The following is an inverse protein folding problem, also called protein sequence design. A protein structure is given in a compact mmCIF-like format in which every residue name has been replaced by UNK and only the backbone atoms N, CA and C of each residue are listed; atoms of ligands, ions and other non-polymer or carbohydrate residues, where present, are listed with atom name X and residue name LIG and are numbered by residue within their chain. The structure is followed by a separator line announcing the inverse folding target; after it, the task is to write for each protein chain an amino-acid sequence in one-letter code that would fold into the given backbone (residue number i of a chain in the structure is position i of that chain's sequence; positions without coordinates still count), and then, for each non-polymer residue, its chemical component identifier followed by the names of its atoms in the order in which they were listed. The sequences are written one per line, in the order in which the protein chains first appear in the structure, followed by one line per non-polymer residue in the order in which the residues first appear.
data_IF_780206091466
#
_entry.id   IF_780206091466
#
_cell.length_a   1.000
_cell.length_b   1.000
_cell.length_c   1.000
_cell.angle_alpha   90.00
_cell.angle_beta   90.00
_cell.angle_gamma   90.00
#
_symmetry.space_group_name_H-M   'P 1'
#
loop_
_entity.id
_entity.type
_entity.pdbx_description
1 polymer ?
#
# COMPACT_ATOMS: atom_id res chain seq x y z
N UNK A 1 -4.97 6.68 2.75
CA UNK A 1 -5.14 5.97 3.97
C UNK A 1 -6.09 4.42 3.44
N UNK A 2 -5.17 3.10 3.21
CA UNK A 2 -6.10 1.67 2.79
C UNK A 2 -7.03 1.62 3.18
N UNK A 3 -8.04 1.83 3.24
CA UNK A 3 -9.63 1.05 3.75
C UNK A 3 -10.24 0.26 3.02
N UNK A 4 -10.92 -1.11 3.47
CA UNK A 4 -11.98 -1.58 2.90
C UNK A 4 -13.02 -0.69 2.64
N UNK A 5 -13.63 -0.36 1.49
CA UNK A 5 -15.20 0.69 1.54
C UNK A 5 -16.20 -0.13 2.03
N UNK A 6 -16.41 -1.17 2.31
CA UNK A 6 -17.56 -1.79 2.34
C UNK A 6 -17.54 -1.75 3.84
N UNK A 7 -16.74 -2.34 4.37
CA UNK A 7 -16.65 -2.12 6.08
C UNK A 7 -16.29 -1.12 6.91
N UNK A 8 -15.40 -0.32 5.92
CA UNK A 8 -14.78 0.98 6.35
C UNK A 8 -13.58 0.61 7.23
N UNK A 9 -13.23 -0.46 7.32
CA UNK A 9 -12.26 -0.59 8.30
C UNK A 9 -10.55 -0.86 7.93
N UNK A 10 -9.66 0.14 8.26
CA UNK A 10 -8.19 0.45 7.84
C UNK A 10 -7.96 -1.21 7.60
N UNK A 11 -6.98 -0.84 6.36
CA UNK A 11 -6.60 -2.38 5.86
C UNK A 11 -5.09 -1.81 6.26
N UNK A 12 -5.35 -2.67 7.50
CA UNK A 12 -3.86 -2.73 8.16
C UNK A 12 -2.77 -4.27 7.61
N UNK A 13 -1.20 -4.12 7.99
CA UNK A 13 -0.63 -5.16 7.48
C UNK A 13 -0.73 -6.20 5.78
N UNK A 14 -0.93 -5.22 5.36
CA UNK A 14 -1.02 -5.19 3.82
C UNK A 14 -0.72 -5.02 2.95
N UNK A 15 0.63 -5.89 2.16
CA UNK A 15 1.77 -5.89 1.42
C UNK A 15 1.64 -4.70 0.43
N UNK A 16 1.91 -3.93 0.24
CA UNK A 16 1.76 -3.13 -1.12
C UNK A 16 3.48 -2.90 -1.80
N UNK A 17 3.06 -2.36 -3.19
CA UNK A 17 4.42 -2.68 -3.99
C UNK A 17 4.30 -0.92 -4.96
N UNK A 18 5.00 -0.29 -4.76
CA UNK A 18 5.39 1.09 -5.36
C UNK A 18 6.35 1.16 -6.25
N UNK A 19 6.11 1.13 -7.56
CA UNK A 19 7.37 1.52 -8.36
C UNK A 19 7.14 3.60 -8.68
N UNK A 20 8.36 3.92 -8.28
CA UNK A 20 8.75 5.29 -8.50
C UNK A 20 9.85 5.39 -9.29
N UNK A 21 9.56 6.08 -10.79
CA UNK A 21 10.71 6.14 -11.90
C UNK A 21 11.35 4.57 -12.50
N UNK A 22 11.41 3.50 -11.70
CA UNK A 22 11.67 2.00 -12.51
C UNK A 22 12.40 1.17 -11.34
N UNK A 23 11.93 2.29 -9.92
CA UNK A 23 12.35 1.34 -8.95
C UNK A 23 11.19 1.34 -8.05
N UNK A 24 11.57 -0.64 -7.65
CA UNK A 24 10.62 -0.63 -6.78
C UNK A 24 10.77 -1.11 -5.43
N UNK A 25 9.67 -0.46 -4.51
CA UNK A 25 9.80 -0.55 -2.75
C UNK A 25 8.31 -1.22 -2.74
N UNK A 26 8.90 -2.24 -1.37
CA UNK A 26 7.65 -3.14 -1.15
C UNK A 26 7.89 -2.60 0.31
N UNK A 27 6.66 -2.39 0.95
CA UNK A 27 5.85 -2.22 1.98
C UNK A 27 4.67 -2.97 2.74
N UNK A 28 4.30 -2.17 3.82
CA UNK A 28 3.45 -2.93 4.40
C UNK A 28 2.71 -2.26 5.14
N UNK A 29 1.43 -1.67 5.27
CA UNK A 29 0.40 -0.79 5.20
C UNK A 29 0.63 -1.08 7.14
N UNK A 30 0.48 0.14 8.07
CA UNK A 30 0.07 -0.02 9.56
C UNK A 30 -0.83 -0.21 9.89
N UNK A 31 -1.25 -0.48 11.75
CA UNK A 31 -2.48 -0.56 11.76
C UNK A 31 -3.81 0.02 11.20
N UNK A 32 -3.65 1.48 11.19
CA UNK A 32 -4.18 2.34 10.62
C UNK A 32 -4.59 2.19 8.76
N UNK A 33 -3.80 1.40 7.93
CA UNK A 33 -4.28 1.49 7.37
C UNK A 33 -3.18 2.72 5.93
N UNK A 34 -2.05 3.02 6.74
CA UNK A 34 -0.93 3.93 5.81
C UNK A 34 0.21 3.46 5.34
N UNK A 35 0.41 4.00 4.26
CA UNK A 35 1.80 3.00 3.27
C UNK A 35 3.03 4.32 4.28
N UNK A 36 4.01 4.06 4.02
CA UNK A 36 4.86 4.76 4.20
C UNK A 36 5.19 5.94 3.57
N UNK A 37 5.73 7.03 4.05
CA UNK A 37 6.08 8.38 3.78
C UNK A 37 6.38 8.48 2.16
N UNK A 38 5.76 8.78 1.01
CA UNK A 38 7.06 9.12 -0.01
C UNK A 38 6.96 10.21 -0.90
N UNK A 39 8.15 11.03 -0.55
CA UNK A 39 8.66 12.21 -0.96
C UNK A 39 9.49 12.50 -1.70
N UNK A 40 9.42 13.20 -3.41
CA UNK A 40 10.23 13.22 -3.88
C UNK A 40 10.21 14.61 -4.25
N UNK A 41 11.58 15.58 -4.63
CA UNK A 41 11.77 16.52 -4.82
C UNK A 41 10.88 16.95 -6.62
N UNK A 42 10.99 16.11 -7.61
CA UNK A 42 10.40 16.37 -8.83
C UNK A 42 8.94 15.66 -9.03
N UNK A 43 8.70 15.77 -9.93
CA UNK A 43 7.09 15.18 -10.21
C UNK A 43 7.88 13.87 -11.12
N UNK A 44 6.62 13.42 -10.81
CA UNK A 44 7.17 11.94 -11.28
C UNK A 44 5.46 10.91 -10.99
N UNK A 45 5.77 10.17 -12.31
CA UNK A 45 4.49 8.94 -11.98
C UNK A 45 4.81 8.06 -10.73
N UNK A 46 4.32 7.55 -10.21
CA UNK A 46 4.10 6.72 -9.23
C UNK A 46 3.18 5.31 -9.59
N UNK A 47 3.18 4.10 -9.95
CA UNK A 47 2.18 2.84 -9.72
C UNK A 47 2.12 2.35 -8.24
N UNK A 48 1.01 2.27 -7.64
CA UNK A 48 0.53 1.09 -6.47
C UNK A 48 0.07 0.06 -6.97
N UNK A 49 0.62 -1.19 -6.63
CA UNK A 49 0.06 -2.31 -6.36
C UNK A 49 -0.08 -3.11 -5.08
N UNK A 50 -1.40 -3.22 -4.92
CA UNK A 50 -1.73 -3.50 -3.30
C UNK A 50 -2.07 -5.53 -3.60
N UNK A 51 -1.64 -5.98 -2.43
CA UNK A 51 -1.77 -7.24 -2.47
C UNK A 51 -2.18 -7.85 -1.98
N UNK A 52 -3.00 -7.85 -1.61
CA UNK A 52 -3.86 -8.95 -0.65
C UNK A 52 -3.75 -10.33 -0.83
N UNK A 53 -2.53 -10.69 -0.28
CA UNK A 53 -2.69 -11.81 0.15
C UNK A 53 -4.11 -12.58 0.84
N UNK A 54 -5.18 -12.92 0.03
CA UNK A 54 -6.42 -13.56 0.79
C UNK A 54 -5.63 -14.36 1.91
N UNK A 55 -5.60 -14.28 2.97
CA UNK A 55 -5.77 -14.94 4.41
C UNK A 55 -7.08 -15.51 4.40
N UNK A 56 -6.88 -16.83 3.29
CA UNK A 56 -8.18 -17.92 2.98
C UNK A 56 -7.78 -18.27 4.58
N UNK A 57 -8.69 -17.80 5.84
CA UNK A 57 -8.29 -18.81 7.10
C UNK A 57 -9.39 -19.80 7.19
N UNK A 58 -8.97 -21.32 6.76
CA UNK A 58 -10.05 -21.91 6.80
C UNK A 58 -10.43 -22.61 8.15
#
# INVERSE_FOLDING_TARGET
MLKDELTNEPLSNICYEITKNGEIMHGTTDKNGFTELIIDDSAFDIKINITCEEHRHG
#
